data_IF_916964734691
#
_entry.id   IF_916964734691
#
_cell.length_a   1.000
_cell.length_b   1.000
_cell.length_c   1.000
_cell.angle_alpha   90.00
_cell.angle_beta   90.00
_cell.angle_gamma   90.00
#
_symmetry.space_group_name_H-M   'P 1'
#
loop_
_entity.id
_entity.type
_entity.pdbx_description
1 polymer ?
#
# COMPACT_ATOMS: atom_id res chain seq x y z
N UNK A 1 17.16 7.86 -45.86
CA UNK A 1 16.82 8.46 -45.06
C UNK A 1 16.21 8.08 -44.04
N UNK A 2 16.56 7.66 -43.06
CA UNK A 2 16.23 6.86 -41.43
C UNK A 2 15.62 7.67 -40.35
N UNK A 3 14.36 7.21 -40.42
CA UNK A 3 13.46 7.75 -39.26
C UNK A 3 13.70 6.69 -38.32
N UNK A 4 14.51 8.13 -37.27
CA UNK A 4 14.93 7.85 -35.39
C UNK A 4 13.10 7.96 -35.16
N UNK A 5 12.61 6.61 -35.05
CA UNK A 5 11.31 6.67 -33.78
C UNK A 5 12.18 7.45 -32.93
N UNK A 6 11.75 8.36 -32.09
CA UNK A 6 11.77 8.36 -30.88
C UNK A 6 10.86 8.10 -30.03
N UNK A 7 11.56 6.63 -29.23
CA UNK A 7 10.91 6.21 -28.12
C UNK A 7 10.07 6.87 -27.08
N UNK A 8 8.97 7.67 -27.51
CA UNK A 8 8.17 8.10 -26.52
C UNK A 8 8.37 7.75 -25.07
N UNK A 9 9.35 8.25 -24.21
CA UNK A 9 9.00 7.89 -22.80
C UNK A 9 7.63 8.40 -22.27
N UNK A 10 6.73 7.45 -22.23
CA UNK A 10 5.50 7.05 -21.60
C UNK A 10 6.29 7.16 -20.35
N UNK A 11 6.02 8.29 -20.09
CA UNK A 11 5.73 8.75 -18.45
C UNK A 11 4.80 8.28 -17.84
N UNK A 12 4.71 6.89 -17.70
CA UNK A 12 3.74 6.07 -17.11
C UNK A 12 4.00 6.61 -15.64
N UNK A 13 2.67 7.05 -15.33
CA UNK A 13 1.93 7.89 -14.21
C UNK A 13 1.90 6.33 -13.03
N UNK A 14 3.34 5.98 -12.27
CA UNK A 14 3.26 5.32 -11.70
C UNK A 14 2.91 5.59 -10.26
N UNK A 15 2.32 6.68 -10.14
CA UNK A 15 1.47 7.64 -9.00
C UNK A 15 0.01 6.82 -8.95
N UNK A 16 -0.27 6.60 -10.22
CA UNK A 16 -1.55 5.74 -10.15
C UNK A 16 -1.59 4.42 -9.87
N UNK A 17 -0.36 3.56 -10.30
CA UNK A 17 -0.52 2.46 -9.93
C UNK A 17 -0.46 1.94 -8.33
N UNK A 18 0.49 2.44 -7.75
CA UNK A 18 0.44 2.58 -6.18
C UNK A 18 -1.32 2.70 -5.52
N UNK A 19 -1.95 3.72 -6.04
CA UNK A 19 -3.07 3.89 -5.94
C UNK A 19 -4.08 2.61 -6.42
N UNK A 20 -4.13 1.92 -7.60
CA UNK A 20 -4.80 0.89 -8.13
C UNK A 20 -4.58 -0.47 -7.23
N UNK A 21 -3.16 -0.66 -7.17
CA UNK A 21 -2.46 -1.38 -5.61
C UNK A 21 -3.70 -1.45 -4.46
N UNK A 22 -3.56 -0.47 -3.96
CA UNK A 22 -4.02 -0.33 -2.74
C UNK A 22 -5.74 -0.60 -2.83
N UNK A 23 -6.33 -0.29 -4.25
CA UNK A 23 -7.78 -0.48 -4.27
C UNK A 23 -7.59 -2.22 -4.37
N UNK A 24 -6.80 -2.67 -5.36
CA UNK A 24 -7.19 -4.59 -5.47
C UNK A 24 -6.38 -5.31 -4.59
N UNK A 25 -5.57 -5.00 -3.66
CA UNK A 25 -5.33 -6.04 -2.61
C UNK A 25 -6.02 -5.65 -1.18
N UNK A 26 -5.89 -4.38 -0.91
CA UNK A 26 -6.48 -3.51 0.14
C UNK A 26 -8.19 -3.18 0.03
N UNK A 27 -8.71 -3.05 -0.60
CA UNK A 27 -9.97 -2.41 -0.81
C UNK A 27 -10.55 -3.66 -1.35
N UNK A 28 -10.45 -4.84 -2.57
CA UNK A 28 -10.65 -5.63 -2.86
C UNK A 28 -10.57 -7.56 -1.98
N UNK A 29 -8.69 -7.52 -2.51
CA UNK A 29 -8.18 -9.21 -2.45
C UNK A 29 -8.58 -9.51 -0.93
N UNK A 30 -8.01 -8.19 -0.36
CA UNK A 30 -7.65 -8.61 1.55
C UNK A 30 -8.90 -8.66 1.99
N UNK A 31 -10.30 -8.17 1.80
CA UNK A 31 -11.98 -8.38 1.92
C UNK A 31 -12.49 -9.65 2.13
N UNK A 32 -12.06 -9.75 0.40
CA UNK A 32 -12.58 -11.26 -0.20
C UNK A 32 -11.97 -12.45 0.55
N UNK A 33 -10.85 -12.45 0.86
CA UNK A 33 -9.52 -13.38 1.68
C UNK A 33 -10.91 -13.46 3.17
N UNK A 34 -10.95 -12.45 3.54
CA UNK A 34 -11.62 -12.15 5.06
C UNK A 34 -12.45 -13.08 5.53
N UNK A 35 -13.82 -12.41 4.18
CA UNK A 35 -14.91 -13.27 3.84
C UNK A 35 -14.70 -15.00 3.48
N UNK A 36 -13.69 -15.59 2.86
CA UNK A 36 -13.58 -17.20 1.99
C UNK A 36 -13.07 -17.94 3.34
N UNK A 37 -11.93 -17.44 3.63
CA UNK A 37 -11.31 -17.87 4.50
C UNK A 37 -11.56 -18.28 5.66
N UNK A 38 -12.46 -17.26 6.64
CA UNK A 38 -13.45 -17.18 7.88
C UNK A 38 -12.24 -16.78 9.20
N UNK A 39 -10.48 -17.20 8.50
CA UNK A 39 -9.64 -16.60 9.29
C UNK A 39 -8.85 -15.44 9.03
N UNK A 40 -9.19 -14.51 10.37
CA UNK A 40 -8.97 -13.34 9.14
C UNK A 40 -7.52 -12.57 9.67
N UNK A 41 -6.84 -13.39 10.25
CA UNK A 41 -4.82 -13.13 10.03
C UNK A 41 -4.67 -14.02 8.99
N UNK A 42 -5.22 -15.53 8.97
CA UNK A 42 -4.83 -15.99 7.90
C UNK A 42 -5.15 -15.27 6.42
N UNK A 43 -6.25 -14.99 6.37
CA UNK A 43 -6.40 -14.35 4.61
C UNK A 43 -5.62 -12.55 4.98
N UNK A 44 -4.82 -11.92 5.77
CA UNK A 44 -4.30 -10.74 5.83
C UNK A 44 -2.59 -11.33 5.42
N UNK A 45 -2.11 -12.61 5.55
CA UNK A 45 -0.82 -13.01 5.43
C UNK A 45 -1.05 -13.49 3.79
N UNK A 46 -2.23 -14.22 3.48
CA UNK A 46 -2.43 -14.57 2.04
C UNK A 46 -2.66 -13.35 1.07
N UNK A 47 -3.31 -12.50 0.77
CA UNK A 47 -3.17 -10.85 0.70
C UNK A 47 -2.05 -10.34 0.47
N UNK A 48 -0.82 -10.11 1.65
CA UNK A 48 0.04 -9.92 1.36
C UNK A 48 1.54 -10.81 0.68
N UNK A 49 0.82 -12.16 0.63
CA UNK A 49 1.90 -13.30 0.30
C UNK A 49 1.56 -13.12 -1.66
N UNK A 50 0.24 -12.67 -1.88
CA UNK A 50 -0.37 -12.44 -2.99
C UNK A 50 0.28 -11.02 -3.93
N UNK A 51 0.29 -9.68 -2.74
CA UNK A 51 1.18 -9.04 -3.30
C UNK A 51 2.69 -9.28 -3.62
N UNK A 52 3.20 -9.63 -2.37
CA UNK A 52 4.62 -10.16 -3.00
C UNK A 52 5.08 -10.62 -4.49
N UNK A 53 4.10 -11.46 -4.59
CA UNK A 53 4.19 -12.41 -5.77
C UNK A 53 3.89 -11.59 -7.02
N UNK A 54 2.83 -10.22 -6.79
CA UNK A 54 2.32 -9.82 -8.10
C UNK A 54 3.89 -9.14 -8.47
N UNK A 55 4.68 -8.74 -8.18
CA UNK A 55 6.12 -8.40 -8.46
C UNK A 55 7.14 -9.17 -9.22
N UNK A 56 6.71 -10.89 -9.20
CA UNK A 56 7.52 -11.71 -9.44
C UNK A 56 7.64 -11.63 -11.03
N UNK A 57 6.53 -11.91 -11.93
CA UNK A 57 6.91 -12.21 -12.88
C UNK A 57 7.78 -11.47 -14.43
N UNK A 58 7.28 -10.24 -13.98
CA UNK A 58 8.33 -9.24 -14.73
C UNK A 58 9.75 -9.14 -14.13
N UNK A 59 9.98 -9.58 -13.03
CA UNK A 59 11.50 -9.73 -12.52
C UNK A 59 11.98 -10.81 -13.35
N UNK A 60 11.38 -12.00 -13.00
CA UNK A 60 12.23 -13.38 -13.77
C UNK A 60 11.87 -13.18 -15.17
N UNK A 61 11.08 -13.22 -15.74
CA UNK A 61 10.43 -12.54 -17.15
C UNK A 61 11.77 -11.61 -17.76
N UNK A 62 12.26 -10.55 -17.09
CA UNK A 62 13.40 -9.61 -17.14
C UNK A 62 14.57 -10.11 -17.42
N UNK A 63 15.06 -10.84 -16.28
CA UNK A 63 16.07 -11.46 -15.59
C UNK A 63 16.90 -12.90 -16.27
N UNK A 64 15.97 -13.54 -16.37
CA UNK A 64 16.26 -15.03 -16.85
C UNK A 64 16.70 -15.68 -15.22
N UNK A 65 16.42 -15.17 -14.45
CA UNK A 65 16.94 -15.71 -12.52
C UNK A 65 15.49 -15.97 -11.86
N UNK A 66 15.34 -16.70 -11.09
CA UNK A 66 14.26 -17.14 -10.22
C UNK A 66 14.22 -17.01 -8.58
N UNK A 67 15.81 -17.35 -8.12
CA UNK A 67 15.91 -16.92 -6.89
C UNK A 67 15.89 -15.68 -5.92
N UNK A 68 16.52 -14.86 -6.76
CA UNK A 68 16.23 -13.16 -6.56
C UNK A 68 15.28 -12.58 -6.43
N UNK A 69 14.21 -12.71 -7.97
CA UNK A 69 13.34 -12.20 -7.95
C UNK A 69 12.14 -12.51 -6.52
N UNK A 70 12.57 -14.02 -6.02
CA UNK A 70 11.40 -15.01 -5.36
C UNK A 70 11.89 -14.31 -3.82
N UNK A 71 13.13 -14.10 -3.49
CA UNK A 71 13.67 -13.56 -2.51
C UNK A 71 12.83 -12.13 -2.25
N UNK A 72 12.80 -11.18 -3.30
CA UNK A 72 12.63 -10.40 -3.91
C UNK A 72 10.53 -9.90 -3.35
N UNK A 73 10.47 -11.01 -3.58
CA UNK A 73 8.70 -11.31 -3.33
C UNK A 73 8.47 -11.42 -2.14
N UNK A 74 9.32 -12.45 -1.49
CA UNK A 74 9.05 -12.41 0.13
C UNK A 74 9.41 -10.61 0.94
N UNK A 75 10.26 -9.97 0.44
CA UNK A 75 10.59 -8.90 0.91
C UNK A 75 9.14 -7.57 0.52
N UNK A 76 8.89 -7.65 -0.73
CA UNK A 76 7.66 -7.23 -0.85
C UNK A 76 6.13 -7.43 -0.12
N UNK A 77 6.13 -8.69 0.20
CA UNK A 77 5.16 -9.50 1.19
C UNK A 77 4.97 -8.85 2.66
N UNK A 78 6.81 -9.13 3.13
CA UNK A 78 6.70 -8.59 4.64
C UNK A 78 6.07 -7.08 4.56
N UNK A 79 6.77 -6.25 3.78
CA UNK A 79 6.65 -4.61 3.47
C UNK A 79 5.35 -4.49 3.19
N UNK A 80 4.26 -5.15 2.55
CA UNK A 80 3.31 -5.20 2.29
C UNK A 80 2.16 -5.12 3.49
N UNK A 81 2.46 -6.68 4.26
CA UNK A 81 2.14 -6.90 5.57
C UNK A 81 2.00 -6.06 6.37
N UNK A 82 3.27 -5.52 6.61
CA UNK A 82 3.99 -4.73 8.11
C UNK A 82 3.59 -3.90 7.39
N UNK A 83 2.90 -2.34 6.91
CA UNK A 83 3.11 -1.27 6.14
C UNK A 83 1.63 -0.96 5.59
N UNK A 84 1.20 -1.93 5.08
CA UNK A 84 -0.07 -1.49 4.38
C UNK A 84 -1.65 -2.61 4.75
N UNK A 85 -1.59 -3.68 5.07
CA UNK A 85 -2.56 -4.80 5.35
C UNK A 85 -2.87 -4.50 6.50
N UNK A 86 -1.74 -4.43 7.92
CA UNK A 86 -2.27 -4.28 9.13
C UNK A 86 -2.75 -2.79 9.46
N UNK A 87 -1.80 -1.99 9.11
CA UNK A 87 -2.79 -0.17 9.25
C UNK A 87 -4.15 0.12 8.69
N UNK A 88 -3.87 -1.16 7.19
CA UNK A 88 -5.28 -1.07 6.62
C UNK A 88 -6.63 -1.71 7.81
N UNK A 89 -6.51 -2.84 8.05
CA UNK A 89 -6.95 -4.18 9.25
C UNK A 89 -7.11 -3.56 10.53
N UNK A 90 -6.16 -2.33 10.76
CA UNK A 90 -6.62 -1.48 11.94
C UNK A 90 -7.17 0.06 12.05
N UNK A 91 -7.42 0.47 10.26
CA UNK A 91 -7.69 1.75 10.68
C UNK A 91 -9.17 1.99 9.15
N UNK A 92 -8.56 1.06 8.49
CA UNK A 92 -10.13 0.90 7.69
C UNK A 92 -9.51 2.27 6.18
N UNK A 93 -8.77 2.69 6.90
CA UNK A 93 -8.15 4.33 6.01
C UNK A 93 -7.74 4.49 4.30
N UNK A 94 -8.60 3.55 3.65
CA UNK A 94 -8.16 3.50 2.42
C UNK A 94 -7.30 4.32 1.62
N UNK A 95 -8.01 5.59 1.46
CA UNK A 95 -7.44 6.56 0.45
C UNK A 95 -6.05 7.15 1.08
N UNK A 96 -6.14 7.23 2.47
CA UNK A 96 -4.31 7.44 3.13
C UNK A 96 -3.67 7.06 2.99
N UNK A 97 -3.78 5.19 3.00
CA UNK A 97 -2.66 4.44 2.39
C UNK A 97 -2.43 4.26 0.70
N UNK A 98 -3.58 4.77 0.35
CA UNK A 98 -3.12 5.03 -0.79
C UNK A 98 -2.02 6.18 -1.54
N UNK A 99 -2.44 7.25 -0.79
CA UNK A 99 -1.33 7.95 -0.71
C UNK A 99 0.12 7.65 0.10
N UNK A 100 0.20 7.48 0.90
CA UNK A 100 1.17 7.07 1.35
C UNK A 100 1.91 6.17 0.86
N UNK A 101 1.37 5.05 0.07
CA UNK A 101 1.85 4.13 -0.74
C UNK A 101 2.47 4.82 -1.96
N UNK A 102 2.06 5.54 -2.90
CA UNK A 102 2.32 6.35 -3.68
C UNK A 102 3.43 7.46 -3.32
N UNK A 103 3.56 7.80 -2.05
CA UNK A 103 4.50 8.79 -1.38
C UNK A 103 5.79 8.09 -1.37
N UNK A 104 5.62 6.30 -0.56
CA UNK A 104 6.87 6.08 -0.90
C UNK A 104 7.11 5.57 -2.00
N UNK A 105 6.58 5.37 -2.95
CA UNK A 105 6.90 4.54 -4.28
C UNK A 105 7.78 5.96 -4.76
N UNK A 106 7.38 7.13 -4.72
CA UNK A 106 7.66 8.46 -5.24
C UNK A 106 7.59 9.32 -4.51
N UNK A 107 8.59 10.16 -4.37
CA UNK A 107 8.85 11.67 -3.01
C UNK A 107 7.70 13.00 -3.93
N UNK A 108 6.12 12.42 -3.44
CA UNK A 108 5.22 13.26 -4.05
C UNK A 108 5.34 14.75 -3.62
N UNK A 109 5.94 14.81 -2.86
CA UNK A 109 6.43 16.16 -1.64
C UNK A 109 7.90 16.35 -2.10
N UNK A 110 8.32 17.16 -2.70
CA UNK A 110 9.78 17.62 -2.96
C UNK A 110 10.35 18.12 -1.41
N UNK A 111 11.34 17.21 -1.23
CA UNK A 111 12.37 17.79 -0.48
C UNK A 111 12.34 16.37 0.64
N UNK A 112 12.98 15.30 0.62
CA UNK A 112 13.65 14.73 1.27
C UNK A 112 14.70 13.79 0.46
N UNK A 113 15.91 14.13 -0.14
CA UNK A 113 16.38 13.18 -1.23
C UNK A 113 17.62 12.76 -0.11
N UNK A 114 16.89 11.95 0.65
CA UNK A 114 17.67 10.65 1.49
C UNK A 114 17.43 9.67 0.57
N UNK A 115 17.81 8.90 -0.42
CA UNK A 115 18.65 7.43 -1.00
C UNK A 115 19.37 6.62 0.56
N UNK A 116 18.31 6.74 1.91
CA UNK A 116 18.77 5.87 2.84
C UNK A 116 17.97 5.29 3.45
N UNK A 117 18.31 4.45 3.89
CA UNK A 117 17.43 2.97 4.54
C UNK A 117 16.24 4.35 5.64
N UNK A 118 17.52 5.17 6.73
CA UNK A 118 16.81 6.46 7.28
C UNK A 118 15.59 7.43 6.73
N UNK A 119 15.39 7.18 5.57
CA UNK A 119 14.53 8.49 4.82
C UNK A 119 12.99 7.19 4.87
N UNK A 120 13.45 6.19 4.44
CA UNK A 120 12.21 5.00 4.12
C UNK A 120 11.58 4.87 5.71
N UNK A 121 12.58 4.41 6.49
CA UNK A 121 11.95 4.23 7.75
C UNK A 121 11.36 5.50 8.46
N UNK A 122 11.79 6.69 8.40
CA UNK A 122 11.05 7.87 9.05
C UNK A 122 9.77 8.05 8.24
N UNK A 123 9.92 7.45 7.04
CA UNK A 123 8.17 7.84 6.27
C UNK A 123 7.40 6.94 6.79
N UNK A 124 7.93 5.35 6.84
CA UNK A 124 7.22 4.57 7.32
C UNK A 124 6.55 5.13 8.87
N UNK A 125 7.12 5.73 9.67
CA UNK A 125 7.05 6.05 11.11
C UNK A 125 5.81 7.41 11.09
N UNK A 126 6.15 8.45 9.74
CA UNK A 126 5.56 9.42 10.18
C UNK A 126 3.83 8.68 9.40
N UNK A 127 3.91 7.50 8.96
CA UNK A 127 2.72 7.05 8.03
C UNK A 127 1.81 6.08 9.57
N UNK A 128 2.51 5.78 10.07
CA UNK A 128 1.68 5.05 10.96
C UNK A 128 1.09 6.04 12.25
N UNK A 129 2.41 7.82 12.65
CA UNK A 129 1.37 8.64 13.64
C UNK A 129 0.22 9.16 12.64
N UNK A 130 0.63 9.33 11.40
CA UNK A 130 -0.90 9.90 10.70
C UNK A 130 -2.04 9.05 10.85
N UNK A 131 -2.16 7.97 10.23
CA UNK A 131 -2.96 6.85 10.79
C UNK A 131 -3.42 6.80 12.16
N UNK A 132 -2.53 6.93 12.79
CA UNK A 132 -3.31 6.85 14.71
C UNK A 132 -4.07 7.95 14.51
N UNK A 133 -3.46 9.31 14.58
CA UNK A 133 -4.02 10.59 14.58
C UNK A 133 -5.89 10.36 13.55
N UNK A 134 -5.31 9.80 12.40
CA UNK A 134 -7.11 10.13 11.41
C UNK A 134 -7.43 9.29 12.20
N UNK A 135 -7.25 7.92 12.89
CA UNK A 135 -7.97 7.01 12.97
C UNK A 135 -8.83 7.66 14.22
N UNK A 136 -7.31 8.22 15.69
CA UNK A 136 -8.14 8.87 16.28
C UNK A 136 -9.26 9.84 16.35
N UNK A 137 -9.11 10.36 15.39
CA UNK A 137 -10.33 11.75 15.05
C UNK A 137 -11.65 11.18 14.63
N UNK A 138 -11.24 9.98 14.07
CA UNK A 138 -12.30 9.37 13.19
C UNK A 138 -13.14 8.39 14.03
N UNK A 139 -13.01 8.10 15.12
CA UNK A 139 -13.47 7.90 16.19
C UNK A 139 -14.45 8.50 17.13
N UNK A 140 -13.54 9.80 17.60
CA UNK A 140 -14.40 11.22 17.82
C UNK A 140 -15.07 11.52 17.41
N UNK A 141 -15.41 11.79 16.37
CA UNK A 141 -16.73 12.35 15.31
C UNK A 141 -17.62 11.16 15.14
N UNK A 142 -17.32 9.72 15.19
CA UNK A 142 -18.13 8.85 14.99
C UNK A 142 -18.95 8.86 16.76
N UNK A 143 -18.35 9.03 17.43
CA UNK A 143 -19.30 8.71 18.99
C UNK A 143 -19.89 10.37 19.34
N UNK A 144 -19.47 11.64 18.79
CA UNK A 144 -20.30 12.49 19.10
C UNK A 144 -21.67 12.67 18.35
N UNK A 145 -21.02 12.28 16.93
CA UNK A 145 -22.16 11.89 15.91
C UNK A 145 -23.59 11.42 16.66
N UNK A 146 -23.16 9.95 17.29
CA UNK A 146 -23.76 8.94 18.31
C UNK A 146 -24.52 9.62 19.22
N UNK A 147 -24.26 10.06 20.11
CA UNK A 147 -24.35 10.95 20.94
C UNK A 147 -25.52 12.56 21.20
N UNK A 148 -25.29 13.17 19.99
CA UNK A 148 -26.50 14.13 19.38
C UNK A 148 -27.45 12.82 18.60
N UNK A 149 -27.28 12.61 18.32
CA UNK A 149 -28.47 11.39 17.75
C UNK A 149 -29.81 10.93 18.93
N UNK A 150 -29.01 10.46 19.86
CA UNK A 150 -29.85 9.97 20.96
C UNK A 150 -30.27 10.98 22.24
N UNK A 151 -29.59 12.24 21.79
CA UNK A 151 -30.01 13.58 22.88
C UNK A 151 -31.79 14.36 22.00
N UNK A 152 -31.57 13.70 20.60
CA UNK A 152 -32.66 14.54 19.86
C UNK A 152 -33.85 13.62 20.29
N UNK A 153 -33.87 12.36 20.46
CA UNK A 153 -35.48 11.81 20.93
C UNK A 153 -35.64 12.00 22.16
#
# INVERSE_FOLDING_TARGET
MGVKLERRQFHSDWRFVAFAEEIAFRGYLHNKLVAVVGRRWLAILLAALAFGLWHTPADIAGSGQVLSPFLNALLFALVGLVFFHLPYEWTGLLPFLALFHGWNDFLLLPTLEAPTAVGAAAGYVLMWVVLWAGWRFSRRHAAAARAGSQAGM
#
